data_IF_132627089409
#
_entry.id   IF_132627089409
#
_cell.length_a   1.000
_cell.length_b   1.000
_cell.length_c   1.000
_cell.angle_alpha   90.00
_cell.angle_beta   90.00
_cell.angle_gamma   90.00
#
_symmetry.space_group_name_H-M   'P 1'
#
loop_
_entity.id
_entity.type
_entity.pdbx_description
1 polymer ?
#
# COMPACT_ATOMS: atom_id res chain seq x y z
N UNK A 1 -27.53 -11.18 21.42
CA UNK A 1 -27.46 -11.32 20.45
C UNK A 1 -25.73 -11.44 19.70
N UNK A 2 -25.53 -11.95 18.44
CA UNK A 2 -24.25 -12.26 18.58
C UNK A 2 -23.42 -11.41 17.70
N UNK A 3 -21.94 -10.83 17.73
CA UNK A 3 -21.64 -9.62 16.63
C UNK A 3 -21.48 -10.27 15.67
N UNK A 4 -22.28 -11.27 15.15
CA UNK A 4 -22.88 -11.74 13.74
C UNK A 4 -23.91 -11.14 13.14
N UNK A 5 -24.80 -11.21 14.30
CA UNK A 5 -26.36 -11.07 13.66
C UNK A 5 -26.24 -9.84 14.25
N UNK A 6 -25.74 -8.77 15.10
CA UNK A 6 -25.66 -7.32 15.07
C UNK A 6 -25.05 -6.81 13.40
N UNK A 7 -23.58 -6.79 13.56
CA UNK A 7 -22.93 -6.72 11.69
C UNK A 7 -24.67 -6.86 10.78
N UNK A 8 -25.06 -7.94 10.91
CA UNK A 8 -26.12 -8.06 9.68
C UNK A 8 -27.22 -7.39 10.01
N UNK A 9 -27.64 -6.73 10.80
CA UNK A 9 -28.97 -6.14 11.11
C UNK A 9 -28.95 -4.60 10.95
N UNK A 10 -27.15 -4.09 11.19
CA UNK A 10 -26.38 -3.07 10.95
C UNK A 10 -26.74 -2.54 9.45
N UNK A 11 -25.78 -3.81 8.71
CA UNK A 11 -25.94 -3.81 7.45
C UNK A 11 -27.26 -3.94 6.65
N UNK A 12 -27.80 -4.58 6.64
CA UNK A 12 -29.30 -4.40 6.06
C UNK A 12 -30.60 -3.22 6.36
N UNK A 13 -29.87 -2.25 7.72
CA UNK A 13 -30.65 -1.44 7.86
C UNK A 13 -29.77 -0.47 6.77
N UNK A 14 -28.87 -0.37 5.88
CA UNK A 14 -28.25 0.76 5.30
C UNK A 14 -28.64 0.98 3.96
N UNK A 15 -28.80 2.33 3.40
CA UNK A 15 -29.55 2.82 2.22
C UNK A 15 -28.28 2.15 0.88
N UNK A 16 -29.16 1.35 0.27
CA UNK A 16 -28.09 1.08 -0.69
C UNK A 16 -27.67 2.04 -1.39
N UNK A 17 -28.37 3.44 -1.93
CA UNK A 17 -27.62 4.57 -2.73
C UNK A 17 -26.72 5.54 -1.82
N UNK A 18 -26.71 4.86 -0.75
CA UNK A 18 -25.43 5.31 0.64
C UNK A 18 -24.33 5.02 0.18
N UNK A 19 -24.56 3.52 0.32
CA UNK A 19 -23.33 2.79 -0.26
C UNK A 19 -22.39 2.83 -1.77
N UNK A 20 -23.60 3.31 -2.99
CA UNK A 20 -23.27 3.50 -3.84
C UNK A 20 -22.70 4.94 -3.94
N UNK A 21 -22.89 5.85 -2.97
CA UNK A 21 -22.95 6.96 -3.12
C UNK A 21 -21.08 6.99 -2.38
N UNK A 22 -20.95 6.65 -1.56
CA UNK A 22 -19.70 6.46 -0.85
C UNK A 22 -18.43 5.42 -2.31
N UNK A 23 -18.55 4.58 -2.27
CA UNK A 23 -17.77 4.21 -3.55
C UNK A 23 -17.36 4.54 -4.64
N UNK A 24 -18.28 5.77 -5.35
CA UNK A 24 -18.46 6.53 -6.32
C UNK A 24 -16.93 7.59 -5.87
N UNK A 25 -16.86 8.01 -4.63
CA UNK A 25 -15.77 8.62 -3.99
C UNK A 25 -14.36 8.00 -4.57
N UNK A 26 -14.50 6.43 -4.53
CA UNK A 26 -13.58 5.69 -4.79
C UNK A 26 -12.52 5.33 -6.32
N UNK A 27 -11.78 5.82 -7.33
CA UNK A 27 -11.94 5.37 -8.14
C UNK A 27 -10.98 4.00 -7.97
N UNK A 28 -10.81 3.63 -9.22
CA UNK A 28 -10.32 2.32 -9.39
C UNK A 28 -8.74 2.41 -8.95
N UNK A 29 -7.86 0.87 -8.76
CA UNK A 29 -6.92 1.16 -8.14
C UNK A 29 -5.47 1.45 -9.04
N UNK A 30 -5.97 1.50 -10.26
CA UNK A 30 -4.86 2.01 -11.67
C UNK A 30 -4.83 3.29 -11.27
N UNK A 31 -6.09 4.14 -10.86
CA UNK A 31 -6.06 5.47 -10.93
C UNK A 31 -5.14 6.43 -9.45
N UNK A 32 -4.98 5.25 -8.76
CA UNK A 32 -3.81 5.71 -7.32
C UNK A 32 -2.70 5.88 -7.56
N UNK A 33 -1.91 7.88 -7.38
CA UNK A 33 -1.11 7.79 -7.20
C UNK A 33 -0.11 7.85 -6.35
N UNK A 34 1.10 8.09 -6.91
CA UNK A 34 2.17 8.04 -5.73
C UNK A 34 1.97 9.72 -5.28
N UNK A 35 2.78 9.64 -3.64
CA UNK A 35 1.87 10.86 -2.89
C UNK A 35 3.29 12.00 -3.35
N UNK A 36 2.57 13.31 -3.07
CA UNK A 36 2.84 14.48 -3.94
C UNK A 36 4.60 14.84 -3.12
N UNK A 37 4.51 14.25 -1.70
CA UNK A 37 6.43 14.55 -1.04
C UNK A 37 6.89 13.26 -1.03
N UNK A 38 6.85 12.22 -1.90
CA UNK A 38 7.56 10.95 -2.19
C UNK A 38 8.84 11.04 -1.68
N UNK A 39 9.82 12.16 -1.79
CA UNK A 39 11.23 12.72 -2.16
C UNK A 39 11.57 12.00 -0.14
N UNK A 40 10.75 13.09 -0.04
CA UNK A 40 10.71 13.11 1.85
C UNK A 40 10.75 11.58 2.16
N UNK A 41 10.38 10.39 1.89
CA UNK A 41 10.21 9.19 2.25
C UNK A 41 11.63 8.45 2.44
N UNK A 42 11.46 7.81 3.17
CA UNK A 42 12.66 7.19 3.66
C UNK A 42 12.43 5.67 3.96
N UNK A 43 13.33 4.66 2.91
CA UNK A 43 12.55 3.66 2.44
C UNK A 43 13.50 1.92 3.47
N UNK A 44 14.33 3.08 4.05
CA UNK A 44 14.88 2.58 5.19
C UNK A 44 14.84 2.65 6.83
N UNK A 45 14.27 3.70 7.14
CA UNK A 45 13.63 4.25 8.01
C UNK A 45 13.98 3.11 9.39
N UNK A 46 12.89 1.92 9.09
CA UNK A 46 12.71 1.02 10.06
C UNK A 46 14.11 -0.36 10.07
N UNK A 47 14.92 -0.02 9.05
CA UNK A 47 16.10 -0.53 9.31
C UNK A 47 17.28 0.00 7.98
N UNK A 48 18.60 0.34 8.35
CA UNK A 48 19.43 0.65 7.95
C UNK A 48 20.21 -0.40 6.88
N UNK A 49 19.71 0.78 5.18
CA UNK A 49 20.77 -0.24 4.64
C UNK A 49 22.20 -0.57 5.26
N UNK A 50 22.85 -1.91 4.42
CA UNK A 50 24.09 -1.95 4.14
C UNK A 50 25.36 -0.87 4.13
N UNK A 51 26.38 -1.01 3.99
CA UNK A 51 27.22 -0.30 3.57
C UNK A 51 28.38 -0.82 2.20
N UNK A 52 27.97 -2.19 2.34
CA UNK A 52 28.68 -3.28 1.03
C UNK A 52 27.82 -2.62 0.43
N UNK A 53 28.08 -2.65 -1.13
CA UNK A 53 27.60 -2.23 -2.34
C UNK A 53 26.24 -3.25 -2.59
N UNK A 54 27.52 -4.71 -2.82
CA UNK A 54 26.88 -6.03 -2.89
C UNK A 54 25.17 -6.51 -1.65
N UNK A 55 25.70 -6.76 -0.51
CA UNK A 55 24.57 -5.95 0.24
C UNK A 55 23.74 -5.15 0.67
N UNK A 56 23.75 -4.21 -0.12
CA UNK A 56 22.98 -3.23 -0.28
C UNK A 56 22.09 -3.12 -1.54
N UNK A 57 22.17 -3.86 -2.23
CA UNK A 57 21.96 -4.11 -3.47
C UNK A 57 20.58 -5.47 -2.68
N UNK A 58 21.40 -6.37 -2.55
CA UNK A 58 20.57 -7.52 -2.36
C UNK A 58 19.55 -7.12 -1.09
N UNK A 59 19.70 -6.03 -0.27
CA UNK A 59 18.75 -5.38 0.57
C UNK A 59 17.76 -4.77 0.09
N UNK A 60 18.17 -4.02 -0.89
CA UNK A 60 17.06 -3.26 -1.74
C UNK A 60 16.30 -4.18 -2.29
N UNK A 61 16.68 -5.13 -2.84
CA UNK A 61 15.84 -6.28 -3.91
C UNK A 61 14.64 -6.65 -3.01
N UNK A 62 15.15 -6.91 -1.82
CA UNK A 62 14.28 -7.54 -0.81
C UNK A 62 12.90 -6.74 -0.32
N UNK A 63 13.63 -5.68 -0.22
CA UNK A 63 12.65 -4.36 0.01
C UNK A 63 11.77 -4.62 -0.77
N UNK A 64 12.07 -4.32 -2.11
CA UNK A 64 11.23 -4.09 -3.79
C UNK A 64 10.60 -5.10 -3.58
N UNK A 65 10.52 -6.22 -3.52
CA UNK A 65 9.53 -7.61 -3.37
C UNK A 65 8.84 -7.49 -2.44
N UNK A 66 8.92 -6.98 -1.24
CA UNK A 66 8.11 -7.06 -0.04
C UNK A 66 6.93 -5.74 -0.28
N UNK A 67 7.67 -4.44 -0.86
CA UNK A 67 6.65 -3.36 -0.91
C UNK A 67 5.74 -3.57 -2.22
N UNK A 68 6.16 -4.71 -3.26
CA UNK A 68 5.59 -5.11 -4.15
C UNK A 68 4.28 -6.23 -3.91
N UNK A 69 4.63 -6.77 -3.19
CA UNK A 69 3.94 -7.68 -2.21
C UNK A 69 3.02 -7.24 -1.73
N UNK A 70 3.11 -6.59 -0.52
CA UNK A 70 2.01 -5.43 -0.09
C UNK A 70 1.50 -4.47 -0.64
N UNK A 71 2.10 -4.19 -1.94
CA UNK A 71 0.68 -3.19 -2.64
C UNK A 71 -0.58 -4.21 -3.48
N UNK A 72 0.35 -5.35 -3.92
CA UNK A 72 -0.81 -6.18 -4.55
C UNK A 72 -1.76 -6.36 -3.74
N UNK A 73 -1.89 -7.00 -2.61
CA UNK A 73 -2.54 -7.33 -1.36
C UNK A 73 -3.17 -5.99 -1.13
N UNK A 74 -2.93 -4.74 -1.09
CA UNK A 74 -3.90 -3.95 -0.60
C UNK A 74 -4.40 -3.38 -1.93
N UNK A 75 -4.29 -3.49 -3.17
CA UNK A 75 -4.78 -3.79 -4.12
C UNK A 75 -5.83 -4.49 -4.25
N UNK A 76 -5.92 -5.71 -3.81
CA UNK A 76 -6.47 -6.70 -4.37
C UNK A 76 -7.78 -6.76 -2.77
N UNK A 77 -7.32 -6.20 -1.97
CA UNK A 77 -8.85 -5.73 -0.42
C UNK A 77 -8.98 -4.57 -0.38
N UNK A 78 -8.90 -3.37 -1.97
CA UNK A 78 -9.29 -2.24 -1.91
C UNK A 78 -10.50 -2.65 -3.37
N UNK A 79 -10.00 -3.32 -3.91
CA UNK A 79 -11.23 -4.17 -5.03
C UNK A 79 -12.12 -4.68 -4.88
N UNK A 80 -11.47 -5.79 -3.93
CA UNK A 80 -12.76 -6.45 -2.85
C UNK A 80 -13.70 -5.51 -2.86
N UNK A 81 -13.43 -4.53 -1.22
CA UNK A 81 -14.31 -3.88 -0.84
C UNK A 81 -14.77 -2.59 -1.73
N UNK A 82 -14.19 -2.69 -2.71
CA UNK A 82 -15.13 -1.58 -4.24
C UNK A 82 -15.83 -2.49 -4.99
N UNK A 83 -15.85 -3.49 -5.12
CA UNK A 83 -16.80 -4.51 -5.90
C UNK A 83 -18.49 -5.17 -4.79
N UNK A 84 -17.43 -5.46 -3.73
CA UNK A 84 -18.60 -6.17 -2.21
C UNK A 84 -19.24 -5.04 -1.65
N UNK A 85 -18.28 -3.54 -1.29
CA UNK A 85 -18.92 -2.40 -0.43
C UNK A 85 -19.19 -3.27 0.83
N UNK A 86 -20.34 -2.57 1.79
CA UNK A 86 -20.45 -3.59 3.17
C UNK A 86 -20.51 -5.12 2.93
N UNK A 87 -20.24 -5.79 2.20
CA UNK A 87 -20.71 -7.16 2.36
C UNK A 87 -19.45 -7.85 2.23
N UNK A 88 -17.73 -7.13 1.94
CA UNK A 88 -16.79 -7.16 2.12
C UNK A 88 -16.10 -7.02 3.44
N UNK A 89 -16.51 -6.19 4.35
CA UNK A 89 -16.54 -6.16 5.77
C UNK A 89 -16.38 -7.05 6.51
N UNK A 90 -15.69 -7.54 7.84
CA UNK A 90 -16.24 -8.26 8.97
C UNK A 90 -16.94 -7.42 10.03
N UNK A 91 -17.76 -8.53 10.82
CA UNK A 91 -18.78 -8.26 11.81
C UNK A 91 -17.19 -7.36 12.47
N UNK A 92 -16.29 -7.45 12.70
CA UNK A 92 -14.87 -6.55 13.74
C UNK A 92 -15.27 -4.80 13.25
N UNK A 93 -14.90 -5.23 11.99
CA UNK A 93 -15.02 -3.70 11.05
C UNK A 93 -16.66 -2.80 11.70
N UNK A 94 -17.52 -3.74 11.73
CA UNK A 94 -18.64 -2.97 11.19
C UNK A 94 -19.10 -2.70 13.05
N UNK A 95 -18.77 -3.60 14.18
CA UNK A 95 -19.37 -3.57 15.17
C UNK A 95 -18.41 -2.62 16.29
N UNK A 96 -17.30 -3.32 16.05
CA UNK A 96 -15.93 -2.72 16.80
C UNK A 96 -14.97 -1.70 16.36
N UNK A 97 -14.53 -1.82 15.19
CA UNK A 97 -13.48 -0.58 14.50
C UNK A 97 -14.18 0.68 14.57
N UNK A 98 -15.95 0.36 13.92
CA UNK A 98 -16.58 2.03 13.64
C UNK A 98 -17.18 1.78 14.56
N UNK A 99 -17.66 1.62 15.49
CA UNK A 99 -18.71 1.45 16.60
C UNK A 99 -20.07 1.78 16.20
N UNK A 100 -20.37 1.05 15.50
CA UNK A 100 -21.26 0.01 14.99
C UNK A 100 -22.20 1.07 13.92
N UNK A 101 -21.15 1.73 12.90
CA UNK A 101 -21.15 2.44 11.56
C UNK A 101 -20.44 2.01 10.04
N UNK A 102 -21.20 0.70 9.14
CA UNK A 102 -20.59 0.20 8.25
C UNK A 102 -20.32 1.04 7.39
N UNK A 103 -20.90 2.43 7.10
CA UNK A 103 -20.63 3.32 6.15
C UNK A 103 -19.15 3.89 6.35
N UNK A 104 -19.04 4.23 7.97
CA UNK A 104 -18.08 4.83 8.22
C UNK A 104 -16.84 3.69 7.95
N UNK A 105 -16.77 2.37 8.21
CA UNK A 105 -16.26 1.57 8.28
C UNK A 105 -15.70 1.33 6.99
N UNK A 106 -16.39 1.01 5.50
CA UNK A 106 -16.50 1.04 4.46
C UNK A 106 -15.43 2.56 4.03
N UNK A 107 -15.64 3.25 4.46
CA UNK A 107 -15.21 4.66 3.85
C UNK A 107 -13.85 4.47 4.37
N UNK A 108 -13.22 4.21 6.05
CA UNK A 108 -12.11 4.02 6.34
C UNK A 108 -11.30 2.85 5.63
N UNK A 109 -12.19 1.78 5.71
CA UNK A 109 -11.25 0.90 4.89
C UNK A 109 -10.83 1.01 3.58
N UNK A 110 -11.61 1.75 3.05
CA UNK A 110 -11.23 2.05 1.32
C UNK A 110 -9.97 3.17 1.19
N UNK A 111 -10.06 4.15 2.34
CA UNK A 111 -9.36 5.01 2.68
C UNK A 111 -7.78 4.66 3.14
N UNK A 112 -7.88 3.60 3.52
CA UNK A 112 -7.00 2.92 4.51
C UNK A 112 -5.98 2.60 3.46
N UNK A 113 -6.60 1.36 2.54
CA UNK A 113 -6.05 0.91 1.37
C UNK A 113 -5.26 1.83 0.41
N UNK A 114 -6.49 2.73 0.07
CA UNK A 114 -5.72 3.83 -0.67
C UNK A 114 -4.42 4.31 -0.18
N UNK A 115 -4.42 5.13 1.08
CA UNK A 115 -3.22 5.54 1.46
C UNK A 115 -1.88 4.30 1.25
N UNK A 116 -2.39 3.10 1.61
CA UNK A 116 -1.36 2.29 1.48
C UNK A 116 -1.07 2.20 0.38
N UNK A 117 -1.29 1.67 -1.24
CA UNK A 117 -1.47 1.62 -2.40
C UNK A 117 -0.26 3.35 -2.59
N UNK A 118 -0.81 4.29 -2.52
CA UNK A 118 -0.02 4.86 -2.59
C UNK A 118 1.30 5.39 -2.28
N UNK A 119 0.92 5.22 -0.66
CA UNK A 119 2.58 4.45 0.00
C UNK A 119 3.76 3.56 -0.58
N UNK A 120 3.01 2.43 -0.94
CA UNK A 120 3.67 1.54 -1.20
C UNK A 120 4.60 2.19 -2.76
N UNK A 121 3.48 2.35 -3.32
CA UNK A 121 4.04 2.88 -5.00
C UNK A 121 4.85 4.12 -4.76
N UNK A 122 4.85 4.97 -3.92
CA UNK A 122 5.93 6.30 -3.95
C UNK A 122 7.12 5.46 -2.80
N UNK A 123 7.45 4.54 -2.60
CA UNK A 123 8.56 3.89 -1.66
C UNK A 123 9.20 3.05 -2.79
N UNK A 124 8.42 2.32 -3.32
CA UNK A 124 8.69 1.46 -4.95
C UNK A 124 9.73 2.19 -5.63
N UNK A 125 9.16 3.60 -5.93
CA UNK A 125 10.21 5.05 -6.87
C UNK A 125 11.30 5.27 -6.21
N UNK A 126 11.15 5.27 -4.89
CA UNK A 126 12.39 5.83 -3.74
C UNK A 126 13.63 4.33 -3.78
N UNK A 127 12.57 3.32 -3.69
CA UNK A 127 14.02 2.13 -3.86
C UNK A 127 14.71 1.83 -5.21
N UNK A 128 14.01 1.65 -6.09
CA UNK A 128 14.30 1.85 -7.31
C UNK A 128 15.89 2.88 -8.03
N UNK A 129 15.34 4.18 -8.03
CA UNK A 129 16.35 5.16 -7.90
C UNK A 129 17.54 4.68 -7.07
N UNK A 130 17.45 4.14 -5.48
CA UNK A 130 18.48 3.92 -4.81
C UNK A 130 19.24 2.56 -5.33
N UNK A 131 18.43 1.70 -6.32
CA UNK A 131 19.15 0.87 -6.51
C UNK A 131 19.70 1.20 -7.81
N UNK A 132 19.14 1.65 -8.53
CA UNK A 132 20.07 2.03 -10.01
C UNK A 132 20.87 2.79 -9.81
N UNK A 133 21.48 3.58 -8.45
CA UNK A 133 22.64 4.64 -7.66
C UNK A 133 23.20 3.20 -7.56
N UNK A 134 22.73 2.36 -6.78
CA UNK A 134 24.04 1.26 -6.18
C UNK A 134 24.81 0.79 -7.03
N UNK A 135 23.72 0.14 -8.50
CA UNK A 135 24.20 -0.45 -9.39
C UNK A 135 25.28 0.19 -10.48
N UNK A 136 25.03 1.42 -10.61
CA UNK A 136 25.87 2.27 -10.84
C UNK A 136 27.05 2.77 -10.38
N UNK A 137 27.36 2.63 -9.69
CA UNK A 137 28.45 2.49 -8.46
C UNK A 137 29.40 1.65 -8.52
N UNK A 138 28.62 -0.03 -8.66
CA UNK A 138 29.18 -1.03 -8.67
C UNK A 138 29.79 -1.26 -9.93
N UNK A 139 28.95 -0.70 -11.26
CA UNK A 139 29.57 -1.00 -12.63
C UNK A 139 31.01 0.33 -12.78
N UNK A 140 31.12 1.09 -12.02
CA UNK A 140 31.86 2.39 -12.25
C UNK A 140 33.18 2.13 -10.97
N UNK A 141 32.95 0.57 -9.72
CA UNK A 141 34.23 0.43 -9.35
C UNK A 141 34.50 -0.79 -10.05
N UNK A 142 34.14 -1.43 -10.98
CA UNK A 142 34.32 -2.09 -11.42
C UNK A 142 35.11 -1.70 -13.69
N UNK A 143 35.21 -1.21 -13.62
CA UNK A 143 36.04 -0.27 -14.16
C UNK A 143 37.67 -0.29 -13.85
N UNK A 144 38.50 -1.00 -13.73
CA UNK A 144 39.68 -0.63 -13.60
C UNK A 144 40.51 1.03 -14.67
N UNK A 145 40.79 1.40 -13.93
CA UNK A 145 41.47 2.50 -14.45
C UNK A 145 42.31 2.19 -15.25
N UNK A 146 41.73 2.18 -16.83
CA UNK A 146 42.71 2.41 -18.04
C UNK A 146 44.31 3.12 -17.83
N UNK A 147 44.93 2.47 -16.40
CA UNK A 147 46.12 3.13 -16.05
C UNK A 147 47.57 3.54 -18.10
N UNK A 148 47.01 4.68 -18.02
CA UNK A 148 48.13 4.86 -18.89
C UNK A 148 49.61 4.36 -18.94
N UNK A 149 49.59 3.42 -20.09
CA UNK A 149 50.84 2.79 -20.56
C UNK A 149 51.16 2.44 -22.03
#
# INVERSE_FOLDING_TARGET
MSIEQEAAELVAAVDPAAVAAVLADFPPAEDIRIREHWQELDPTLTKKAPRDLAARESFLLAKVASYEASRLASIARYNDLRDRGLAALSPYDICISSGNDPLGALRCALRLKDAHISYDLSILVRLHLELDEVRALRAGSMSPQLALF
#
